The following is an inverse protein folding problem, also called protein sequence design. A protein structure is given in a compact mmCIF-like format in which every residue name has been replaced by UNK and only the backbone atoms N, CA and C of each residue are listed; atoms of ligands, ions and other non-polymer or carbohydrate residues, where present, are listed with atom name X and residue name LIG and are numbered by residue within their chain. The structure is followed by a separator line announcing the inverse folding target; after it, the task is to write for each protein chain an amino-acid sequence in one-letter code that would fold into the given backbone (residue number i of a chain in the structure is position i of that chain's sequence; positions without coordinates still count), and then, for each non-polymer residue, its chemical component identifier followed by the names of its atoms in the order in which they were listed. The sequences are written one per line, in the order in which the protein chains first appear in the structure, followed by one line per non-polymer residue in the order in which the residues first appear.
data_IF_910035511017
#
_entry.id   IF_910035511017
#
_cell.length_a   1.000
_cell.length_b   1.000
_cell.length_c   1.000
_cell.angle_alpha   90.00
_cell.angle_beta   90.00
_cell.angle_gamma   90.00
#
_symmetry.space_group_name_H-M   'P 1'
#
loop_
_entity.id
_entity.type
_entity.pdbx_description
1 polymer ?
#
# COMPACT_ATOMS: atom_id res chain seq x y z
N UNK A 1 8.43 5.29 4.69
CA UNK A 1 8.61 6.55 3.81
C UNK A 1 6.68 6.77 3.67
N UNK A 2 6.30 7.93 3.72
CA UNK A 2 4.71 7.59 3.74
C UNK A 2 4.33 7.93 1.94
N UNK A 3 2.98 7.26 2.28
CA UNK A 3 2.48 7.12 1.22
C UNK A 3 0.78 7.27 0.69
N UNK A 4 0.22 7.86 0.00
CA UNK A 4 -1.42 8.04 -0.52
C UNK A 4 -1.78 7.35 -1.08
N UNK A 5 -1.97 6.24 -0.71
CA UNK A 5 -2.82 5.01 -1.52
C UNK A 5 -3.88 5.13 -2.01
N UNK A 6 -5.09 5.98 -1.26
CA UNK A 6 -6.17 6.04 -1.65
C UNK A 6 -6.61 7.51 -0.74
N UNK A 7 -7.71 8.53 -1.44
CA UNK A 7 -8.31 9.99 -0.95
C UNK A 7 -8.00 10.16 -0.05
N UNK A 8 -8.57 8.76 0.92
CA UNK A 8 -8.72 8.85 2.45
C UNK A 8 -7.60 8.37 3.52
N UNK A 9 -6.47 7.78 2.42
CA UNK A 9 -5.50 6.89 3.61
C UNK A 9 -4.52 7.47 2.99
N UNK A 10 -3.31 8.06 4.16
CA UNK A 10 -1.73 7.93 4.34
C UNK A 10 -1.23 6.89 5.05
N UNK A 11 -0.31 6.52 4.56
CA UNK A 11 0.12 4.89 5.03
C UNK A 11 1.50 4.95 5.11
N UNK A 12 1.91 4.40 6.52
CA UNK A 12 3.46 4.07 6.15
C UNK A 12 4.06 3.17 5.39
N UNK A 13 4.90 3.13 4.59
CA UNK A 13 5.47 2.09 3.57
C UNK A 13 6.31 0.96 4.14
N UNK A 14 7.15 1.23 5.42
CA UNK A 14 8.22 1.01 5.84
C UNK A 14 7.35 -0.29 7.07
N UNK A 15 6.29 0.10 7.32
CA UNK A 15 5.70 -0.82 8.23
C UNK A 15 4.50 -2.02 7.33
N UNK A 16 4.83 -2.08 6.19
CA UNK A 16 4.09 -2.85 5.10
C UNK A 16 4.42 -4.48 5.43
N UNK A 17 3.06 -4.91 5.65
CA UNK A 17 3.60 -6.39 5.62
C UNK A 17 2.93 -7.67 4.33
N UNK A 18 2.25 -6.93 3.67
CA UNK A 18 2.02 -7.77 1.90
C UNK A 18 1.03 -6.70 1.38
N UNK A 19 1.01 -6.80 0.25
CA UNK A 19 -0.09 -5.98 -0.68
C UNK A 19 -0.66 -6.82 -1.68
N UNK A 20 -2.01 -7.10 -1.76
CA UNK A 20 -2.76 -7.90 -2.54
C UNK A 20 -3.62 -7.25 -3.47
N UNK A 21 -2.84 -6.99 -5.30
CA UNK A 21 -3.21 -6.68 -5.91
C UNK A 21 -4.72 -7.12 -6.85
N UNK A 22 -5.30 -7.91 -6.58
CA UNK A 22 -6.21 -8.17 -6.67
C UNK A 22 -7.78 -7.86 -6.20
N UNK A 23 -7.38 -7.50 -5.07
CA UNK A 23 -8.52 -6.75 -3.63
C UNK A 23 -7.93 -5.35 -3.64
N UNK A 24 -6.56 -5.10 -3.98
CA UNK A 24 -6.06 -3.74 -3.36
C UNK A 24 -6.18 -3.27 -2.03
N UNK A 25 -5.89 -4.98 -1.27
CA UNK A 25 -5.46 -4.55 0.37
C UNK A 25 -4.31 -4.36 0.41
N UNK A 26 -4.14 -3.36 1.15
CA UNK A 26 -2.60 -3.46 1.84
C UNK A 26 -3.08 -3.93 3.43
N UNK A 27 -1.66 -4.91 3.54
CA UNK A 27 -1.70 -5.58 5.58
C UNK A 27 -0.30 -4.91 5.89
N UNK A 28 -0.58 -4.15 7.06
CA UNK A 28 0.30 -4.08 7.37
C UNK A 28 1.17 -4.81 8.68
N UNK A 29 1.72 -4.82 9.51
CA UNK A 29 2.88 -5.53 10.40
C UNK A 29 2.13 -6.11 11.72
N UNK A 30 1.40 -4.95 12.24
CA UNK A 30 0.44 -4.84 13.23
C UNK A 30 -0.79 -5.67 13.09
N UNK A 31 -1.20 -6.20 11.97
CA UNK A 31 -2.47 -6.69 11.15
C UNK A 31 -3.30 -5.65 10.75
N UNK A 32 -3.02 -4.07 10.87
CA UNK A 32 -4.03 -3.49 10.18
C UNK A 32 -4.26 -3.69 9.09
N UNK A 33 -4.91 -3.26 7.74
CA UNK A 33 -5.32 -3.00 6.69
C UNK A 33 -5.69 -1.74 6.06
N UNK A 34 -5.74 -1.38 4.96
CA UNK A 34 -6.00 -0.29 4.16
C UNK A 34 -5.92 -0.42 2.36
N UNK A 35 -6.94 0.12 2.20
CA UNK A 35 -7.64 0.05 0.45
C UNK A 35 -6.75 0.76 0.16
N UNK A 36 -6.50 0.40 -1.17
CA UNK A 36 -5.75 1.03 -2.21
C UNK A 36 -6.39 1.60 -3.39
N UNK A 37 -6.77 2.57 -3.67
CA UNK A 37 -7.37 3.39 -5.32
C UNK A 37 -6.70 2.29 -6.37
N UNK A 38 -7.74 1.99 -7.55
CA UNK A 38 -7.27 1.68 -8.74
C UNK A 38 -6.17 2.68 -8.85
N UNK A 39 -6.53 3.29 -8.91
CA UNK A 39 -5.56 4.73 -9.48
C UNK A 39 -3.85 4.69 -9.25
N UNK A 40 -3.70 4.26 -7.35
CA UNK A 40 -2.68 4.32 -6.64
C UNK A 40 -2.06 2.78 -7.01
N UNK A 41 -2.98 2.06 -7.61
CA UNK A 41 -2.20 0.62 -7.09
C UNK A 41 -0.80 0.65 -7.94
N UNK A 42 -1.17 0.90 -9.35
CA UNK A 42 0.22 0.96 -10.32
C UNK A 42 1.76 1.62 -9.23
N UNK A 43 1.04 2.96 -8.99
CA UNK A 43 2.30 3.92 -8.47
C UNK A 43 2.66 3.27 -6.93
N UNK A 44 1.76 2.20 -6.42
CA UNK A 44 2.51 1.60 -5.46
C UNK A 44 3.41 0.21 -5.82
N UNK A 45 2.87 -0.29 -6.66
CA UNK A 45 3.69 -1.65 -6.96
C UNK A 45 4.85 -0.88 -7.48
N UNK A 46 5.43 -0.07 -8.38
CA UNK A 46 6.51 0.77 -8.74
C UNK A 46 7.04 0.93 -7.36
N UNK A 47 6.75 1.49 -6.31
CA UNK A 47 7.47 2.07 -5.59
C UNK A 47 7.86 0.87 -4.78
N UNK A 48 6.75 -0.31 -4.13
CA UNK A 48 6.89 -1.64 -3.75
C UNK A 48 8.75 -2.16 -4.06
N UNK A 49 8.86 -2.12 -5.42
CA UNK A 49 9.82 -2.80 -6.59
C UNK A 49 10.84 -1.90 -5.71
N UNK A 50 10.96 -1.32 -6.20
CA UNK A 50 12.08 0.15 -5.72
C UNK A 50 12.63 0.12 -4.57
N UNK A 51 12.10 -0.73 -3.45
CA UNK A 51 12.08 -0.67 -2.08
C UNK A 51 12.79 -2.20 -1.19
N UNK A 52 12.82 -3.16 -2.80
CA UNK A 52 13.51 -4.47 -2.72
C UNK A 52 14.80 -4.33 -3.15
#
# INVERSE_FOLDING_TARGET
MLFRCDKSYLVNLSNIANYDSKTRSLKFVDGSEAKVSFRKSRELVAKLKQMM
#
